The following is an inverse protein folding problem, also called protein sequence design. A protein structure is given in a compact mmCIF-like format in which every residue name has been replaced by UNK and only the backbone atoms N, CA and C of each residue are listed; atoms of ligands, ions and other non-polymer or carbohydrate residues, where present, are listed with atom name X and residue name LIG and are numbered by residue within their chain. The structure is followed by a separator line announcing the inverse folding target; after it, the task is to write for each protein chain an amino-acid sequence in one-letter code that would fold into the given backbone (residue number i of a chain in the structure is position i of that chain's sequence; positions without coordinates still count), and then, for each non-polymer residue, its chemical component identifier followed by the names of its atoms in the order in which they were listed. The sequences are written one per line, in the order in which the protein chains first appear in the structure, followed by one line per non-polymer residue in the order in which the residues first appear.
data_IF_392896446818
#
_entry.id   IF_392896446818
#
_cell.length_a   1.000
_cell.length_b   1.000
_cell.length_c   1.000
_cell.angle_alpha   90.00
_cell.angle_beta   90.00
_cell.angle_gamma   90.00
#
_symmetry.space_group_name_H-M   'P 1'
#
loop_
_entity.id
_entity.type
_entity.pdbx_description
1 polymer ?
#
# COMPACT_ATOMS: atom_id res chain seq x y z
N UNK A 1 -19.24 4.26 -1.72
CA UNK A 1 -17.82 4.00 -3.21
C UNK A 1 -17.05 4.55 -2.73
N UNK A 2 -15.49 4.15 -3.05
CA UNK A 2 -14.28 4.70 -2.49
C UNK A 2 -14.25 5.79 -3.46
N UNK A 3 -13.03 6.88 -2.74
CA UNK A 3 -12.65 8.02 -2.93
C UNK A 3 -11.97 7.74 -4.04
N UNK A 4 -12.40 8.32 -5.12
CA UNK A 4 -11.39 8.17 -6.39
C UNK A 4 -10.01 9.11 -6.38
N UNK A 5 -9.79 9.86 -5.67
CA UNK A 5 -8.53 10.73 -4.99
C UNK A 5 -7.32 9.66 -4.44
N UNK A 6 -7.91 8.68 -3.67
CA UNK A 6 -7.51 6.99 -3.55
C UNK A 6 -6.90 6.95 -4.59
N UNK A 7 -7.96 6.15 -5.82
CA UNK A 7 -7.32 5.40 -6.11
C UNK A 7 -5.92 6.23 -7.59
N UNK A 8 -6.47 7.21 -7.53
CA UNK A 8 -5.45 8.00 -8.45
C UNK A 8 -3.88 8.21 -7.90
N UNK A 9 -3.91 8.20 -6.44
CA UNK A 9 -2.71 8.20 -5.59
C UNK A 9 -2.09 6.87 -6.19
N UNK A 10 -3.13 5.88 -5.32
CA UNK A 10 -2.83 4.39 -5.79
C UNK A 10 -1.91 4.16 -7.13
N UNK A 11 -2.90 4.32 -8.50
CA UNK A 11 -1.89 4.44 -9.41
C UNK A 11 -0.80 5.37 -9.55
N UNK A 12 -0.72 6.66 -8.93
CA UNK A 12 0.80 7.14 -9.16
C UNK A 12 1.72 6.53 -8.36
N UNK A 13 1.42 5.95 -7.01
CA UNK A 13 2.19 5.18 -6.19
C UNK A 13 2.92 3.79 -6.96
N UNK A 14 1.81 3.11 -7.63
CA UNK A 14 2.15 1.61 -7.79
C UNK A 14 2.83 1.48 -9.31
N UNK A 15 2.18 2.46 -10.46
CA UNK A 15 2.71 2.30 -11.72
C UNK A 15 3.82 3.06 -12.12
N UNK A 16 3.70 4.74 -11.47
CA UNK A 16 5.06 5.27 -11.83
C UNK A 16 5.83 5.27 -10.89
N UNK A 17 5.69 5.19 -9.16
CA UNK A 17 6.93 5.70 -8.42
C UNK A 17 7.27 4.60 -7.85
N UNK A 18 6.68 3.28 -7.76
CA UNK A 18 7.48 2.33 -7.42
C UNK A 18 8.05 1.26 -8.62
N UNK A 19 6.93 1.19 -9.96
CA UNK A 19 7.43 0.67 -10.89
C UNK A 19 6.90 -0.81 -10.88
N UNK A 20 5.45 -1.26 -9.96
CA UNK A 20 5.72 -2.48 -9.83
C UNK A 20 5.43 -3.50 -10.95
N UNK A 21 6.27 -5.03 -10.61
CA UNK A 21 5.96 -5.64 -11.97
C UNK A 21 5.61 -7.22 -11.48
N UNK A 22 5.05 -7.69 -12.33
CA UNK A 22 4.43 -9.15 -12.15
C UNK A 22 5.79 -10.08 -11.41
N UNK A 23 5.27 -9.96 -10.02
CA UNK A 23 5.90 -11.30 -8.91
C UNK A 23 6.50 -10.76 -8.15
N UNK A 24 6.43 -9.31 -8.15
CA UNK A 24 7.27 -8.26 -7.07
C UNK A 24 6.16 -8.49 -5.62
N UNK A 25 7.27 -8.80 -4.34
CA UNK A 25 6.36 -8.21 -3.10
C UNK A 25 6.60 -6.97 -2.75
N UNK A 26 5.60 -6.53 -2.52
CA UNK A 26 5.13 -5.18 -2.02
C UNK A 26 4.37 -5.05 -1.03
N UNK A 27 5.31 -4.26 -0.20
CA UNK A 27 5.48 -4.21 1.28
C UNK A 27 4.93 -2.62 1.41
N UNK A 28 3.64 -2.82 2.06
CA UNK A 28 2.77 -1.13 2.15
C UNK A 28 2.83 -1.11 4.06
N UNK A 29 3.50 -0.41 3.97
CA UNK A 29 3.91 -0.42 5.39
C UNK A 29 3.37 1.39 5.76
N UNK A 30 2.18 0.89 6.51
CA UNK A 30 1.60 2.67 6.97
C UNK A 30 -0.04 2.13 8.31
N UNK A 31 -0.04 3.15 9.31
CA UNK A 31 -0.59 2.80 10.19
C UNK A 31 -2.27 2.79 9.82
N UNK A 32 -2.69 2.23 10.60
CA UNK A 32 -4.72 1.22 10.59
C UNK A 32 -5.46 2.64 10.08
N UNK A 33 -5.24 3.75 10.21
CA UNK A 33 -6.18 4.58 9.98
C UNK A 33 -6.29 4.71 8.56
N UNK A 34 -5.14 4.48 7.80
CA UNK A 34 -4.88 4.85 5.88
C UNK A 34 -5.37 3.51 5.55
N UNK A 35 -6.27 2.50 5.97
CA UNK A 35 -7.01 1.49 5.00
C UNK A 35 -7.44 1.64 3.71
N UNK A 36 -8.38 2.48 3.70
CA UNK A 36 -8.70 3.00 2.33
C UNK A 36 -7.99 3.13 1.35
N UNK A 37 -6.48 3.79 1.81
CA UNK A 37 -5.53 4.03 1.04
C UNK A 37 -4.33 2.41 0.42
N UNK A 38 -4.66 2.13 1.56
CA UNK A 38 -4.02 0.70 1.81
C UNK A 38 -4.36 -0.63 0.73
N UNK A 39 -6.40 -0.53 0.51
CA UNK A 39 -7.15 -1.04 0.15
C UNK A 39 -6.62 -0.41 -1.68
N UNK A 40 -6.69 0.73 -1.73
CA UNK A 40 -6.44 1.29 -2.94
C UNK A 40 -5.08 0.49 -3.53
N UNK A 41 -3.49 0.82 -2.92
CA UNK A 41 -2.24 0.37 -3.15
C UNK A 41 -2.52 -1.37 -3.49
N UNK A 42 -2.99 -2.21 -2.65
CA UNK A 42 -3.07 -3.27 -2.84
C UNK A 42 -3.76 -4.34 -4.24
N UNK A 43 -4.71 -2.98 -4.40
CA UNK A 43 -5.87 -3.60 -5.53
C UNK A 43 -4.93 -3.20 -6.81
N UNK A 44 -4.02 -1.86 -7.05
CA UNK A 44 -3.41 -1.87 -7.96
C UNK A 44 -2.29 -2.67 -8.02
N UNK A 45 -1.35 -2.86 -7.39
CA UNK A 45 -0.25 -3.92 -6.88
C UNK A 45 -1.17 -5.71 -7.91
N UNK A 46 -2.18 -5.94 -7.42
CA UNK A 46 -2.39 -6.61 -8.14
C UNK A 46 -3.16 -7.16 -8.89
N UNK A 47 -3.61 -5.49 -9.94
CA UNK A 47 -3.94 -5.85 -11.10
C UNK A 47 -2.57 -5.43 -12.24
N UNK A 48 -1.51 -5.06 -11.50
CA UNK A 48 0.18 -5.13 -12.03
C UNK A 48 0.73 -6.69 -11.80
N UNK A 49 0.00 -7.64 -11.61
CA UNK A 49 0.79 -8.71 -10.93
C UNK A 49 1.64 -9.15 -9.96
N UNK A 50 1.55 -8.10 -9.36
CA UNK A 50 2.22 -8.42 -7.60
C UNK A 50 1.87 -8.53 -6.32
N UNK A 51 2.61 -9.03 -5.42
CA UNK A 51 1.95 -9.52 -4.47
C UNK A 51 2.19 -8.77 -3.63
N UNK A 52 0.88 -7.72 -2.58
CA UNK A 52 1.15 -7.00 -1.60
C UNK A 52 0.87 -7.35 -0.49
N UNK A 53 1.73 -6.90 0.53
CA UNK A 53 1.91 -6.93 2.27
C UNK A 53 1.29 -6.19 2.46
N UNK A 54 0.44 -6.23 3.83
CA UNK A 54 0.00 -5.04 4.66
C UNK A 54 0.74 -5.40 5.87
N UNK A 55 1.96 -3.99 6.18
CA UNK A 55 2.71 -4.24 7.42
C UNK A 55 1.88 -3.09 8.57
N UNK A 56 1.59 -3.25 9.38
CA UNK A 56 0.65 -2.25 10.31
C UNK A 56 1.92 -1.67 11.01
N UNK A 57 1.92 -0.05 10.66
CA UNK A 57 3.00 0.67 11.25
C UNK A 57 2.33 1.03 12.81
N UNK A 58 2.67 1.06 13.40
CA UNK A 58 2.68 1.32 15.34
C UNK A 58 3.56 2.05 16.24
N UNK A 59 3.37 3.44 16.49
CA UNK A 59 4.54 4.27 17.10
C UNK A 59 4.58 3.83 18.56
N UNK A 60 3.46 3.07 18.82
CA UNK A 60 3.37 2.31 20.51
C UNK A 60 4.47 1.10 20.39
N UNK A 61 4.36 0.36 19.47
CA UNK A 61 4.65 -0.94 19.60
C UNK A 61 6.58 -0.70 19.18
N UNK A 62 6.90 0.31 18.47
CA UNK A 62 8.31 0.40 17.98
C UNK A 62 8.63 1.16 19.07
N UNK A 63 7.97 1.93 20.22
CA UNK A 63 8.63 2.48 20.92
C UNK A 63 8.90 1.54 22.71
N UNK A 64 8.52 0.28 22.52
CA UNK A 64 8.49 -0.72 23.42
C UNK A 64 9.95 -1.34 22.82
N UNK A 65 10.57 -1.44 21.74
CA UNK A 65 11.75 -2.02 21.03
C UNK A 65 12.63 -0.97 21.68
N UNK A 66 13.00 0.11 21.83
CA UNK A 66 13.93 0.87 22.05
C UNK A 66 14.36 1.00 23.41
#
# INVERSE_FOLDING_TARGET
MRDQRLDRLAEVLVEYSTSVRKGDLVDIVADPIAMPLVEAIASRVLAAGGHPIYVARSEALYDLLM
#
